data_IF_738151296911
#
_entry.id   IF_738151296911
#
_cell.length_a   1.000
_cell.length_b   1.000
_cell.length_c   1.000
_cell.angle_alpha   90.00
_cell.angle_beta   90.00
_cell.angle_gamma   90.00
#
_symmetry.space_group_name_H-M   'P 1'
#
loop_
_entity.id
_entity.type
_entity.pdbx_description
1 polymer ?
#
# COMPACT_ATOMS: atom_id res chain seq x y z
N UNK A 1 11.08 22.31 -44.72
CA UNK A 1 11.56 21.51 -43.30
C UNK A 1 10.96 21.33 -42.35
N UNK A 2 10.33 20.48 -41.74
CA UNK A 2 8.90 20.50 -41.00
C UNK A 2 9.48 20.87 -39.81
N UNK A 3 9.20 22.00 -38.92
CA UNK A 3 8.67 22.08 -37.09
C UNK A 3 9.79 21.78 -36.13
N UNK A 4 10.55 22.57 -35.91
CA UNK A 4 11.13 22.20 -34.53
C UNK A 4 10.74 23.27 -33.44
N UNK A 5 9.75 22.70 -32.87
CA UNK A 5 8.72 23.37 -31.79
C UNK A 5 9.12 21.87 -31.22
N UNK A 6 9.81 22.25 -29.96
CA UNK A 6 9.71 21.78 -28.47
C UNK A 6 8.46 22.05 -27.77
N UNK A 7 8.07 20.30 -28.21
CA UNK A 7 6.54 20.06 -27.23
C UNK A 7 7.06 20.31 -25.36
N UNK A 8 7.08 21.48 -25.54
CA UNK A 8 7.05 21.88 -23.78
C UNK A 8 5.59 22.16 -23.46
N UNK A 9 5.05 20.80 -23.66
CA UNK A 9 3.56 20.36 -23.50
C UNK A 9 3.70 20.40 -21.68
N UNK A 10 3.31 21.38 -20.71
CA UNK A 10 3.20 21.73 -19.33
C UNK A 10 2.42 20.62 -19.55
N UNK A 11 2.91 19.31 -18.84
CA UNK A 11 1.77 18.86 -18.11
C UNK A 11 1.17 19.33 -16.77
N UNK A 12 0.03 19.51 -16.81
CA UNK A 12 -0.88 20.21 -15.64
C UNK A 12 -0.75 19.69 -14.69
N UNK A 13 -1.24 18.51 -14.73
CA UNK A 13 -0.86 17.12 -13.89
C UNK A 13 0.31 16.03 -13.40
N UNK A 14 0.46 15.90 -12.31
CA UNK A 14 1.35 15.23 -12.00
C UNK A 14 1.23 14.75 -10.58
N UNK A 15 1.60 13.65 -10.55
CA UNK A 15 1.18 12.66 -9.36
C UNK A 15 2.89 11.88 -8.92
N UNK A 16 3.50 12.01 -7.61
CA UNK A 16 4.58 11.07 -7.35
C UNK A 16 3.70 9.94 -6.50
N UNK A 17 4.71 8.39 -6.90
CA UNK A 17 4.66 8.02 -6.48
C UNK A 17 5.45 7.00 -5.48
N UNK A 18 5.79 6.03 -4.72
CA UNK A 18 7.03 5.84 -4.39
C UNK A 18 6.25 4.12 -3.23
N UNK A 19 7.57 3.54 -3.28
CA UNK A 19 7.00 1.98 -2.49
C UNK A 19 7.39 2.24 -1.25
N UNK A 20 7.12 1.54 0.22
CA UNK A 20 7.05 1.88 1.03
C UNK A 20 7.04 0.55 2.25
N UNK A 21 7.69 0.57 2.88
CA UNK A 21 7.11 -1.54 3.59
C UNK A 21 5.86 -0.65 4.87
N UNK A 22 4.69 -1.13 4.62
CA UNK A 22 3.44 -0.74 5.85
C UNK A 22 3.93 -2.29 6.84
N UNK A 23 3.80 -2.02 8.07
CA UNK A 23 4.01 -2.80 8.92
C UNK A 23 2.48 -3.04 9.83
N UNK A 24 1.45 -3.99 9.04
CA UNK A 24 0.35 -4.17 9.86
C UNK A 24 0.67 -4.90 11.36
N UNK A 25 0.26 -4.12 12.69
CA UNK A 25 0.05 -4.71 13.66
C UNK A 25 -1.34 -5.56 13.92
N UNK A 26 -0.94 -6.64 14.48
CA UNK A 26 -1.77 -7.61 15.03
C UNK A 26 -1.36 -8.28 16.51
N UNK A 27 -2.48 -8.56 16.79
CA UNK A 27 -2.35 -9.08 18.52
C UNK A 27 -3.25 -10.25 18.39
N UNK A 28 -2.97 -11.86 18.48
CA UNK A 28 -3.70 -13.23 18.52
C UNK A 28 -4.26 -13.22 19.78
N UNK A 29 -5.60 -13.65 20.14
CA UNK A 29 -6.47 -13.68 21.39
C UNK A 29 -5.46 -14.11 22.24
N UNK A 30 -4.87 -15.31 22.21
CA UNK A 30 -3.96 -16.07 23.20
C UNK A 30 -2.74 -15.86 23.27
N UNK A 31 -2.13 -14.56 22.93
CA UNK A 31 -0.76 -14.05 22.98
C UNK A 31 -0.82 -12.62 23.23
N UNK A 32 0.05 -12.27 24.10
CA UNK A 32 0.51 -11.26 24.52
C UNK A 32 0.61 -9.62 23.97
N UNK A 33 2.14 -10.79 22.99
CA UNK A 33 2.49 -10.20 22.48
C UNK A 33 2.31 -9.43 20.86
N UNK A 34 2.10 -8.42 20.23
CA UNK A 34 1.62 -8.30 19.10
C UNK A 34 2.75 -8.28 18.08
N UNK A 35 2.03 -9.71 17.21
CA UNK A 35 2.88 -9.42 15.94
C UNK A 35 2.73 -8.64 14.98
N UNK A 36 3.59 -8.21 13.87
CA UNK A 36 3.79 -7.21 12.69
C UNK A 36 3.78 -8.43 11.35
N UNK A 37 2.90 -7.60 10.90
CA UNK A 37 3.23 -8.30 8.93
C UNK A 37 3.57 -7.03 8.35
N UNK A 38 4.89 -7.51 7.33
CA UNK A 38 4.79 -6.11 6.59
C UNK A 38 5.05 -6.52 5.32
N UNK A 39 4.75 -5.64 4.44
CA UNK A 39 4.07 -5.33 2.92
C UNK A 39 4.35 -4.74 2.32
N UNK A 40 5.25 -3.95 0.96
CA UNK A 40 5.51 -3.01 0.14
C UNK A 40 4.03 -3.09 -0.56
N UNK A 41 3.92 -1.50 -0.30
CA UNK A 41 2.87 -0.99 -0.77
C UNK A 41 3.29 0.13 -1.65
N UNK A 42 2.95 0.60 -2.96
CA UNK A 42 3.05 1.49 -3.43
C UNK A 42 2.24 2.78 -2.83
N UNK A 43 2.75 3.90 -2.74
CA UNK A 43 1.74 4.84 -2.01
C UNK A 43 1.88 6.24 -2.72
N UNK A 44 0.73 6.93 -3.30
CA UNK A 44 0.87 8.23 -3.94
C UNK A 44 0.90 9.16 -2.94
N UNK A 45 1.54 10.26 -3.61
CA UNK A 45 2.17 11.24 -2.80
C UNK A 45 1.82 12.55 -3.59
N UNK A 46 0.67 13.36 -2.98
CA UNK A 46 -0.04 14.87 -4.08
C UNK A 46 0.66 15.94 -3.76
N UNK A 47 1.73 16.11 -3.26
CA UNK A 47 2.40 17.05 -2.64
C UNK A 47 3.67 17.90 -3.62
N UNK A 48 4.55 18.36 -3.77
CA UNK A 48 5.70 18.43 -3.93
C UNK A 48 6.74 17.36 -4.29
N UNK A 49 7.61 17.77 -5.06
CA UNK A 49 8.77 16.72 -4.82
C UNK A 49 9.92 17.28 -3.52
N UNK A 50 10.17 18.52 -3.31
CA UNK A 50 10.91 19.07 -2.39
C UNK A 50 10.21 18.77 -1.16
N UNK A 51 9.16 18.75 -0.64
CA UNK A 51 8.47 18.04 0.38
C UNK A 51 8.93 16.53 0.39
N UNK A 52 8.31 15.91 -0.81
CA UNK A 52 8.53 14.86 -0.22
C UNK A 52 10.19 14.03 0.05
N UNK A 53 11.06 14.61 -0.31
CA UNK A 53 12.50 15.07 0.06
C UNK A 53 12.76 15.06 1.04
N UNK A 54 12.56 16.19 1.67
CA UNK A 54 12.58 16.65 3.12
C UNK A 54 11.88 15.51 3.82
N UNK A 55 10.59 15.03 3.51
CA UNK A 55 9.82 13.73 4.70
C UNK A 55 10.29 12.60 4.69
N UNK A 56 10.62 12.22 3.39
CA UNK A 56 11.06 10.25 3.03
C UNK A 56 12.37 10.31 2.86
N UNK A 57 12.85 11.29 2.76
CA UNK A 57 14.78 11.44 2.33
C UNK A 57 15.09 11.92 0.77
N UNK A 58 15.86 12.20 0.37
CA UNK A 58 16.47 12.01 -1.07
C UNK A 58 16.77 10.40 -2.13
N UNK A 59 16.96 9.73 -0.98
CA UNK A 59 17.57 8.34 -0.91
C UNK A 59 16.18 7.16 -1.58
N UNK A 60 15.02 7.78 -0.74
CA UNK A 60 13.54 7.34 -1.01
C UNK A 60 13.63 6.98 -2.99
N UNK A 61 13.79 5.78 -3.35
CA UNK A 61 12.83 5.47 -4.49
C UNK A 61 11.56 5.96 -4.82
N UNK A 62 11.45 6.94 -5.41
CA UNK A 62 10.17 7.55 -6.32
C UNK A 62 10.24 8.08 -7.60
N UNK A 63 8.91 7.58 -8.60
CA UNK A 63 8.46 7.74 -9.56
C UNK A 63 7.54 8.85 -9.97
N UNK A 64 8.14 9.61 -10.76
CA UNK A 64 6.84 11.05 -11.12
C UNK A 64 6.26 10.69 -12.57
N UNK A 65 4.86 10.42 -12.04
CA UNK A 65 4.29 10.06 -13.03
C UNK A 65 3.31 11.55 -13.59
N UNK A 66 3.76 12.19 -15.05
CA UNK A 66 3.17 13.40 -15.54
C UNK A 66 1.74 13.24 -16.54
N UNK A 67 1.03 13.86 -16.00
CA UNK A 67 -0.12 13.82 -17.41
C UNK A 67 -0.77 14.95 -17.81
N UNK A 68 -1.42 14.75 -19.51
CA UNK A 68 -2.11 15.70 -19.64
C UNK A 68 -3.43 15.93 -19.31
N UNK A 69 -4.21 15.13 -19.08
CA UNK A 69 -5.47 14.90 -18.49
C UNK A 69 -5.47 14.53 -16.96
N UNK A 70 -6.64 15.21 -16.31
CA UNK A 70 -6.56 15.03 -14.87
C UNK A 70 -7.54 13.61 -14.70
N UNK A 71 -8.21 13.53 -15.53
CA UNK A 71 -8.95 11.96 -15.37
C UNK A 71 -7.83 10.59 -15.66
N UNK A 72 -6.81 10.71 -16.17
CA UNK A 72 -5.22 9.71 -16.24
C UNK A 72 -5.21 10.29 -15.21
N UNK A 73 -4.49 10.91 -14.69
CA UNK A 73 -4.20 11.21 -13.24
C UNK A 73 -5.31 10.40 -12.07
N UNK A 74 -6.06 10.87 -12.58
CA UNK A 74 -7.05 9.66 -10.96
C UNK A 74 -7.47 8.31 -11.39
N UNK A 75 -7.03 8.21 -12.82
CA UNK A 75 -6.84 6.53 -12.82
C UNK A 75 -5.42 5.84 -11.98
N UNK A 76 -4.92 6.37 -11.93
CA UNK A 76 -4.03 6.08 -11.56
C UNK A 76 -3.86 6.13 -10.06
N UNK A 77 -4.36 7.05 -9.51
CA UNK A 77 -4.69 7.12 -8.33
C UNK A 77 -5.35 5.81 -7.97
N UNK A 78 -6.44 5.94 -8.12
CA UNK A 78 -7.46 4.87 -7.87
C UNK A 78 -7.11 3.24 -8.21
N UNK A 79 -6.27 3.55 -9.00
CA UNK A 79 -5.38 1.93 -9.36
C UNK A 79 -4.52 1.83 -8.54
N UNK A 80 -4.15 2.88 -7.66
CA UNK A 80 -3.03 2.53 -6.49
C UNK A 80 -3.61 2.38 -5.47
N UNK A 81 -5.13 2.79 -5.00
CA UNK A 81 -5.76 2.74 -3.99
C UNK A 81 -6.43 1.37 -4.14
N UNK A 82 -6.62 1.22 -5.18
CA UNK A 82 -7.39 -0.12 -5.54
C UNK A 82 -6.44 -1.42 -5.30
N UNK A 83 -5.38 -1.47 -5.61
CA UNK A 83 -4.47 -2.42 -5.37
C UNK A 83 -3.49 -2.18 -3.57
N UNK A 84 -3.77 -1.46 -3.57
CA UNK A 84 -3.72 -1.37 -1.66
C UNK A 84 -4.99 -1.51 -0.79
N UNK A 85 -5.68 -1.68 -1.07
CA UNK A 85 -7.28 -1.97 -0.31
C UNK A 85 -7.10 -3.50 -0.20
N UNK A 86 -6.45 -4.23 -1.67
CA UNK A 86 -6.75 -5.79 -2.15
C UNK A 86 -5.61 -6.42 -1.05
N UNK A 87 -5.04 -5.59 -0.98
CA UNK A 87 -3.57 -6.19 -0.12
C UNK A 87 -4.17 -6.15 1.41
N UNK A 88 -4.64 -5.24 1.61
CA UNK A 88 -5.03 -5.06 3.02
C UNK A 88 -6.00 -6.26 3.19
N UNK A 89 -7.18 -6.02 2.09
CA UNK A 89 -8.15 -7.18 2.79
C UNK A 89 -6.94 -9.13 2.81
N UNK A 90 -6.48 -9.10 1.91
CA UNK A 90 -5.58 -9.99 1.98
C UNK A 90 -4.54 -10.25 3.61
N UNK A 91 -4.14 -9.11 3.99
CA UNK A 91 -3.60 -8.90 5.35
C UNK A 91 -4.68 -9.80 6.17
N UNK A 92 -5.64 -8.96 6.25
CA UNK A 92 -7.04 -9.13 7.47
C UNK A 92 -7.57 -10.57 6.99
N UNK A 93 -7.36 -11.03 5.84
CA UNK A 93 -8.07 -12.55 5.63
C UNK A 93 -6.75 -13.59 6.07
N UNK A 94 -5.59 -13.19 6.05
CA UNK A 94 -4.74 -14.00 6.55
C UNK A 94 -4.19 -13.93 8.27
N UNK A 95 -4.74 -12.75 8.77
CA UNK A 95 -5.04 -12.31 10.45
C UNK A 95 -6.18 -13.28 10.79
N UNK A 96 -7.34 -13.11 10.04
CA UNK A 96 -8.24 -13.75 10.61
C UNK A 96 -8.25 -15.14 10.56
N UNK A 97 -7.71 -15.96 9.52
CA UNK A 97 -7.18 -16.94 9.60
C UNK A 97 -6.28 -17.59 10.30
N UNK A 98 -5.50 -17.20 10.82
CA UNK A 98 -4.63 -17.50 12.27
C UNK A 98 -5.38 -17.31 13.49
N UNK A 99 -6.82 -16.30 13.57
CA UNK A 99 -7.41 -16.12 15.14
C UNK A 99 -8.49 -17.69 14.64
N UNK A 100 -8.98 -17.45 13.78
CA UNK A 100 -9.95 -19.08 13.26
C UNK A 100 -9.13 -20.37 13.77
N UNK A 101 -7.97 -20.22 13.53
CA UNK A 101 -7.02 -21.80 13.82
C UNK A 101 -6.99 -21.56 15.46
N UNK A 102 -6.52 -20.54 15.93
CA UNK A 102 -6.15 -20.48 17.36
C UNK A 102 -7.22 -20.62 18.73
N UNK A 103 -8.22 -21.87 17.99
CA UNK A 103 -9.77 -22.67 18.63
C UNK A 103 -8.87 -23.72 18.99
N UNK A 104 -8.38 -23.85 20.66
CA UNK A 104 -7.97 -24.99 21.54
C UNK A 104 -9.56 -25.50 21.46
N UNK A 105 -9.81 -26.63 20.86
CA UNK A 105 -10.79 -27.68 21.43
C UNK A 105 -10.53 -28.30 22.51
N UNK A 106 -10.63 -27.80 23.64
CA UNK A 106 -9.90 -28.64 25.03
C UNK A 106 -10.78 -29.79 25.38
N UNK A 107 -11.77 -30.02 24.85
CA UNK A 107 -13.28 -30.56 24.67
C UNK A 107 -12.46 -32.46 24.81
N UNK A 108 -12.46 -33.11 26.03
CA UNK A 108 -12.65 -34.73 25.69
C UNK A 108 -13.72 -35.46 25.02
N UNK A 109 -13.43 -35.47 24.03
CA UNK A 109 -13.62 -36.57 23.20
C UNK A 109 -14.03 -37.81 23.18
N UNK A 110 -14.86 -38.04 24.22
CA UNK A 110 -15.86 -39.53 25.46
C UNK A 110 -14.83 -39.30 26.24
N UNK A 111 -15.96 -39.04 27.25
CA UNK A 111 -15.62 -40.75 28.69
C UNK A 111 -15.97 -41.63 28.21
N UNK A 112 -15.11 -42.78 27.97
CA UNK A 112 -15.24 -44.55 27.80
C UNK A 112 -15.72 -44.77 29.02
N UNK A 113 -17.15 -44.56 29.75
CA UNK A 113 -17.35 -45.60 30.68
C UNK A 113 -18.62 -46.33 30.56
#
# INVERSE_FOLDING_TARGET
MPNNETDKEKSKYKVITYTDVVAFNYTLPNEDEPKTIEHELTIVWEDTIEKFVEEHGADKPYKIHTFNREREQNNLINQIEDEADDLIEEVQEQIANKMKFGFDFSGQLHNDD
#
